data_IF_110360261931
#
_entry.id   IF_110360261931
#
_cell.length_a   1.000
_cell.length_b   1.000
_cell.length_c   1.000
_cell.angle_alpha   90.00
_cell.angle_beta   90.00
_cell.angle_gamma   90.00
#
_symmetry.space_group_name_H-M   'P 1'
#
loop_
_entity.id
_entity.type
_entity.pdbx_description
1 polymer ?
#
# COMPACT_ATOMS: atom_id res chain seq x y z
N UNK A 1 3.22 -8.93 9.19
CA UNK A 1 4.60 -8.46 8.46
C UNK A 1 4.46 -7.42 9.17
N UNK A 2 3.33 -6.22 8.87
CA UNK A 2 3.46 -5.10 9.33
C UNK A 2 3.44 -4.58 11.26
N UNK A 3 2.19 -5.94 11.82
CA UNK A 3 2.07 -6.01 13.26
C UNK A 3 3.54 -6.42 14.09
N UNK A 4 4.26 -6.72 13.58
CA UNK A 4 5.55 -6.61 14.01
C UNK A 4 6.13 -5.67 14.57
N UNK A 5 6.08 -4.67 14.03
CA UNK A 5 6.64 -2.95 14.56
C UNK A 5 5.84 -2.81 14.59
N UNK A 6 5.52 -1.83 16.06
CA UNK A 6 4.51 -1.05 17.01
C UNK A 6 4.15 0.10 16.11
N UNK A 7 5.43 0.78 15.40
CA UNK A 7 5.18 2.41 14.77
C UNK A 7 4.45 1.90 13.38
N UNK A 8 4.61 1.00 12.73
CA UNK A 8 3.88 0.75 11.87
C UNK A 8 3.14 0.09 11.72
N UNK A 9 2.26 -0.62 12.78
CA UNK A 9 0.81 -0.99 13.74
C UNK A 9 0.32 0.32 13.54
N UNK A 10 0.50 1.23 14.77
CA UNK A 10 0.20 2.53 15.05
C UNK A 10 -0.32 3.57 13.46
N UNK A 11 0.61 2.85 12.53
CA UNK A 11 0.69 3.88 11.74
C UNK A 11 -0.67 3.97 10.87
N UNK A 12 -0.50 2.17 10.44
CA UNK A 12 -2.08 1.31 9.99
C UNK A 12 -3.15 1.67 10.41
N UNK A 13 -2.93 1.31 11.93
CA UNK A 13 -3.89 1.71 12.59
C UNK A 13 -5.06 3.08 12.65
N UNK A 14 -3.99 3.86 12.10
CA UNK A 14 -4.57 4.93 12.12
C UNK A 14 -5.15 5.77 10.91
N UNK A 15 -5.02 4.76 9.90
CA UNK A 15 -5.64 5.51 8.34
C UNK A 15 -6.79 4.32 8.26
N UNK A 16 -6.60 3.06 8.69
CA UNK A 16 -7.86 1.75 8.74
C UNK A 16 -8.88 2.40 9.97
N UNK A 17 -8.39 3.51 11.00
CA UNK A 17 -9.70 3.80 11.93
C UNK A 17 -10.10 4.54 11.59
N UNK A 18 -9.65 5.53 10.50
CA UNK A 18 -9.89 7.26 10.13
C UNK A 18 -9.52 7.95 11.29
N UNK A 19 -8.92 7.92 12.00
CA UNK A 19 -8.56 8.20 13.29
C UNK A 19 -8.00 9.58 13.09
N UNK A 20 -7.47 9.77 11.98
CA UNK A 20 -6.75 11.04 11.42
C UNK A 20 -7.52 11.56 10.25
N UNK A 21 -8.10 12.67 11.05
CA UNK A 21 -8.97 13.72 10.25
C UNK A 21 -8.46 14.25 8.95
N UNK A 22 -6.69 14.13 8.50
CA UNK A 22 -5.80 14.08 7.73
C UNK A 22 -6.02 13.60 6.86
N UNK A 23 -6.39 14.84 5.67
CA UNK A 23 -5.88 13.58 4.34
C UNK A 23 -4.62 13.82 4.33
N UNK A 24 -4.40 12.32 4.71
CA UNK A 24 -2.77 12.37 4.56
C UNK A 24 -2.65 11.17 3.11
N UNK A 25 -2.22 11.94 2.10
CA UNK A 25 -1.73 11.00 0.87
C UNK A 25 -0.83 10.04 1.39
N UNK A 26 -1.17 8.78 0.90
CA UNK A 26 0.26 7.85 1.26
C UNK A 26 1.55 8.03 0.48
N UNK A 27 1.95 7.91 1.85
CA UNK A 27 3.49 8.42 1.09
C UNK A 27 4.45 7.26 0.72
N UNK A 28 3.81 5.78 0.75
CA UNK A 28 4.53 4.94 0.90
C UNK A 28 3.62 3.58 -0.12
N UNK A 29 3.62 2.60 -0.69
CA UNK A 29 2.87 1.62 -1.25
C UNK A 29 3.69 0.53 -1.02
N UNK A 30 3.33 -0.39 0.08
CA UNK A 30 3.52 -1.84 -0.09
C UNK A 30 3.23 -3.07 -0.33
N UNK A 31 3.57 -3.61 -1.35
CA UNK A 31 3.44 -4.56 -1.94
C UNK A 31 3.74 -5.82 -2.04
N UNK A 32 3.24 -7.07 -1.42
CA UNK A 32 3.37 -8.37 -1.06
C UNK A 32 3.88 -8.95 -2.35
N UNK A 33 4.72 -9.71 -2.46
CA UNK A 33 5.70 -10.32 -3.35
C UNK A 33 4.60 -11.44 -4.33
N UNK A 34 3.93 -11.66 -3.44
CA UNK A 34 2.36 -12.95 -3.59
C UNK A 34 1.15 -12.12 -3.84
N UNK A 35 0.85 -10.81 -3.89
CA UNK A 35 -0.18 -10.13 -4.36
C UNK A 35 -0.81 -10.62 -5.34
N UNK A 36 -0.05 -10.65 -6.28
CA UNK A 36 -0.33 -11.42 -7.92
C UNK A 36 -0.17 -12.29 -8.61
N UNK A 37 -0.11 -13.33 -7.35
CA UNK A 37 0.61 -14.79 -7.85
C UNK A 37 -0.49 -15.23 -8.72
N UNK A 38 -1.98 -14.98 -8.88
CA UNK A 38 -3.32 -15.82 -9.04
C UNK A 38 -3.69 -14.93 -10.52
N UNK A 39 -3.55 -13.79 -10.70
CA UNK A 39 -3.37 -13.39 -11.75
C UNK A 39 -2.81 -14.07 -12.90
N UNK A 40 -3.95 -13.55 -14.68
CA UNK A 40 -3.59 -14.49 -15.55
C UNK A 40 -2.67 -13.29 -16.59
N UNK A 41 -2.35 -12.18 -15.44
CA UNK A 41 -1.29 -11.06 -16.09
C UNK A 41 -0.54 -10.95 -15.71
N UNK A 42 0.41 -10.86 -16.11
CA UNK A 42 2.26 -11.03 -15.55
C UNK A 42 2.27 -9.92 -14.58
N UNK A 43 2.69 -10.77 -13.06
CA UNK A 43 2.88 -9.88 -12.22
C UNK A 43 3.41 -8.66 -12.24
N UNK A 44 4.57 -7.89 -13.00
CA UNK A 44 5.26 -6.88 -13.18
C UNK A 44 4.45 -5.49 -14.02
N UNK A 45 3.36 -6.51 -15.02
CA UNK A 45 3.12 -5.13 -15.64
C UNK A 45 1.64 -4.35 -14.67
N UNK A 46 1.33 -5.05 -13.78
CA UNK A 46 0.21 -4.96 -12.75
C UNK A 46 1.16 -4.26 -12.27
N UNK A 47 2.29 -4.48 -11.56
CA UNK A 47 3.15 -3.31 -10.42
C UNK A 47 3.21 -2.61 -11.37
N UNK A 48 3.52 -2.40 -12.52
CA UNK A 48 3.92 -1.36 -12.60
C UNK A 48 2.88 -0.46 -13.19
N UNK A 49 1.60 -0.82 -13.75
CA UNK A 49 0.60 0.12 -13.23
C UNK A 49 0.63 0.74 -12.30
N UNK A 50 0.10 -0.20 -11.31
CA UNK A 50 0.31 0.35 -9.82
C UNK A 50 0.79 1.53 -9.38
N UNK A 51 2.30 1.49 -9.95
CA UNK A 51 3.38 2.10 -9.74
C UNK A 51 2.91 3.74 -10.40
N UNK A 52 2.44 3.59 -11.38
CA UNK A 52 2.65 4.78 -12.23
C UNK A 52 1.11 5.53 -11.63
N UNK A 53 0.34 4.63 -11.20
CA UNK A 53 -1.16 5.40 -10.47
C UNK A 53 -0.76 6.26 -9.42
N UNK A 54 0.45 5.44 -8.74
CA UNK A 54 0.69 5.50 -7.37
C UNK A 54 1.10 7.01 -7.33
N UNK A 55 2.28 7.62 -8.15
CA UNK A 55 3.13 8.32 -8.39
C UNK A 55 2.29 9.73 -9.22
N UNK A 56 1.24 9.38 -9.68
CA UNK A 56 0.23 10.89 -10.16
C UNK A 56 -0.70 11.31 -8.47
N UNK A 57 -0.68 10.62 -7.88
CA UNK A 57 -1.02 11.12 -6.70
C UNK A 57 -0.15 11.63 -5.81
N UNK A 58 1.03 11.50 -5.37
CA UNK A 58 2.54 12.45 -4.91
C UNK A 58 2.61 13.19 -5.41
#
# INVERSE_FOLDING_TARGET
>A
WFARNPSILSQVGQVLLQQSGADRLPHHILIADDCFKFLSVPCDEVVHSVIQVAETFG
#
